data_IF_620939049601
#
_entry.id   IF_620939049601
#
_cell.length_a   1.000
_cell.length_b   1.000
_cell.length_c   1.000
_cell.angle_alpha   90.00
_cell.angle_beta   90.00
_cell.angle_gamma   90.00
#
_symmetry.space_group_name_H-M   'P 1'
#
loop_
_entity.id
_entity.type
_entity.pdbx_description
1 polymer ?
#
# COMPACT_ATOMS: atom_id res chain seq x y z
N UNK A 1 0.99 1.81 20.16
CA UNK A 1 1.83 2.64 20.91
C UNK A 1 2.87 1.16 21.62
N UNK A 2 4.28 1.41 20.81
CA UNK A 2 4.90 0.04 21.76
C UNK A 2 6.55 0.74 22.24
N UNK A 3 6.55 1.21 23.51
CA UNK A 3 7.80 1.45 23.88
C UNK A 3 8.85 0.44 23.95
N UNK A 4 9.53 0.54 23.05
CA UNK A 4 10.80 -0.68 22.71
C UNK A 4 11.60 0.53 24.04
N UNK A 5 11.65 0.06 25.03
CA UNK A 5 12.67 -0.32 26.02
C UNK A 5 13.76 0.67 26.17
N UNK A 6 13.96 1.76 27.41
CA UNK A 6 15.51 2.87 26.89
C UNK A 6 16.73 1.45 27.81
N UNK A 7 16.70 0.37 28.14
CA UNK A 7 16.94 -0.82 28.77
C UNK A 7 18.17 -1.71 27.72
N UNK A 8 17.76 -1.98 25.97
CA UNK A 8 18.87 -1.92 25.34
C UNK A 8 19.55 -0.94 24.64
N UNK A 9 19.34 0.56 24.70
CA UNK A 9 20.27 1.25 24.53
C UNK A 9 21.48 1.62 25.11
N UNK A 10 20.81 1.85 26.46
CA UNK A 10 21.72 2.00 27.43
C UNK A 10 22.96 0.34 27.53
N UNK A 11 22.60 -0.84 27.36
CA UNK A 11 23.24 -1.74 27.39
C UNK A 11 24.64 -1.71 26.19
N UNK A 12 23.82 -1.61 24.82
CA UNK A 12 25.15 -1.47 23.74
C UNK A 12 25.87 -0.02 23.97
N UNK A 13 25.22 1.08 24.32
CA UNK A 13 26.41 2.12 24.78
C UNK A 13 27.67 2.13 26.02
N UNK A 14 26.92 0.65 26.59
CA UNK A 14 27.98 0.32 27.97
C UNK A 14 28.89 -0.78 27.52
N UNK A 15 28.66 -1.44 26.60
CA UNK A 15 29.75 -2.19 25.81
C UNK A 15 30.65 -1.89 24.73
N UNK A 16 30.00 -0.36 24.21
CA UNK A 16 30.65 0.41 23.25
C UNK A 16 31.68 1.22 24.24
N UNK A 17 31.53 1.73 25.64
CA UNK A 17 32.64 2.66 25.97
C UNK A 17 33.33 1.55 26.67
N UNK A 18 32.79 0.33 27.07
CA UNK A 18 33.91 -0.28 27.97
C UNK A 18 35.20 -0.88 26.81
N UNK A 19 34.51 -1.38 25.23
CA UNK A 19 35.20 -1.73 23.97
C UNK A 19 36.44 -0.45 23.69
N UNK A 20 35.79 0.75 23.38
CA UNK A 20 36.59 1.85 23.41
C UNK A 20 37.62 2.29 24.93
N UNK A 21 37.72 2.05 26.13
CA UNK A 21 37.94 2.01 27.01
C UNK A 21 39.35 1.23 26.91
N UNK A 22 38.78 -0.16 26.56
CA UNK A 22 39.81 -1.14 26.56
C UNK A 22 41.11 -1.37 25.41
N UNK A 23 40.25 -0.33 24.40
CA UNK A 23 40.90 0.06 23.18
C UNK A 23 42.37 0.69 23.46
N UNK A 24 41.58 1.61 23.86
CA UNK A 24 42.29 3.16 24.54
C UNK A 24 43.63 2.84 25.49
N UNK A 25 43.73 1.98 26.25
CA UNK A 25 44.41 1.07 27.03
C UNK A 25 45.18 0.60 26.40
N UNK A 26 44.64 -0.85 26.17
CA UNK A 26 45.91 -1.36 25.13
C UNK A 26 47.14 -0.46 24.02
N UNK A 27 46.52 0.82 23.41
CA UNK A 27 47.45 2.05 22.75
C UNK A 27 47.83 3.03 23.46
N UNK A 28 47.52 2.98 24.92
CA UNK A 28 48.15 3.79 26.10
C UNK A 28 49.76 2.74 26.58
N UNK A 29 49.39 1.57 27.09
CA UNK A 29 50.24 0.23 27.13
C UNK A 29 51.59 0.13 26.03
N UNK A 30 50.66 0.58 24.58
CA UNK A 30 51.76 0.01 23.31
C UNK A 30 52.48 1.28 23.76
N UNK A 31 52.42 2.97 23.76
CA UNK A 31 53.14 3.67 23.55
C UNK A 31 54.09 4.03 24.55
N UNK A 32 53.47 3.61 26.11
CA UNK A 32 54.15 3.57 27.51
C UNK A 32 55.70 1.89 27.09
N UNK A 33 55.37 1.15 26.86
CA UNK A 33 56.58 0.14 26.21
C UNK A 33 57.48 0.38 25.34
N UNK A 34 57.19 1.07 24.20
CA UNK A 34 58.33 1.74 23.75
C UNK A 34 59.26 2.75 24.53
N UNK A 35 58.92 3.49 25.78
CA UNK A 35 59.74 4.01 26.45
C UNK A 35 60.28 2.96 27.09
N UNK A 36 60.97 2.16 27.22
CA UNK A 36 61.72 1.10 28.25
C UNK A 36 63.14 1.38 27.03
N UNK A 37 63.52 2.44 28.21
CA UNK A 37 65.13 2.88 27.68
C UNK A 37 65.77 1.24 27.49
N UNK A 38 66.69 1.18 26.04
CA UNK A 38 67.05 0.31 25.94
C UNK A 38 68.84 -0.07 26.47
N UNK A 39 68.33 -1.34 27.04
CA UNK A 39 69.66 -1.76 28.02
C UNK A 39 70.82 -1.84 27.45
N UNK A 40 71.01 -1.66 26.52
CA UNK A 40 72.33 -1.71 25.87
C UNK A 40 73.79 -1.25 26.12
N UNK A 41 73.27 -0.09 26.55
CA UNK A 41 74.50 1.23 27.33
C UNK A 41 75.11 0.63 28.59
N UNK A 42 74.21 -0.05 29.39
CA UNK A 42 74.76 -0.15 30.99
C UNK A 42 75.50 -1.69 30.76
N UNK A 43 75.13 -2.22 30.04
CA UNK A 43 75.69 -3.49 30.47
C UNK A 43 76.80 -4.29 29.68
N UNK A 44 76.88 -2.85 28.11
CA UNK A 44 78.82 -3.22 27.80
C UNK A 44 79.84 -2.67 28.78
N UNK A 45 79.54 -1.93 29.72
CA UNK A 45 80.28 -1.44 31.04
C UNK A 45 80.18 -2.87 32.04
N UNK A 46 78.88 -3.32 32.31
CA UNK A 46 79.42 -4.48 33.18
C UNK A 46 80.16 -5.85 32.85
N UNK A 47 80.22 -5.99 31.39
CA UNK A 47 81.41 -7.19 30.82
C UNK A 47 82.21 -6.62 31.02
N UNK A 48 82.34 -5.52 30.86
CA UNK A 48 84.20 -4.46 30.69
C UNK A 48 85.16 -4.38 31.87
N UNK A 49 84.25 -4.74 33.31
CA UNK A 49 84.52 -4.36 34.92
C UNK A 49 84.90 -6.01 35.44
N UNK A 50 84.35 -7.40 34.63
CA UNK A 50 84.81 -8.58 34.77
C UNK A 50 86.01 -8.81 34.75
N UNK A 51 86.92 -9.42 36.14
CA UNK A 51 88.35 -9.45 36.19
C UNK A 51 88.45 -10.58 35.26
N UNK A 52 89.56 -10.27 34.43
CA UNK A 52 90.28 -10.87 33.20
C UNK A 52 90.44 -12.82 33.32
N UNK A 53 90.11 -12.89 34.48
CA UNK A 53 90.02 -14.40 34.73
C UNK A 53 88.68 -15.01 34.61
N UNK A 54 87.51 -14.89 34.57
CA UNK A 54 86.21 -14.99 34.45
C UNK A 54 85.93 -15.92 32.83
N UNK A 55 85.47 -17.48 32.86
CA UNK A 55 85.57 -17.74 31.29
C UNK A 55 84.29 -16.62 30.57
N UNK A 56 84.35 -16.37 29.60
CA UNK A 56 83.80 -15.53 28.34
C UNK A 56 81.98 -15.79 28.81
N UNK A 57 82.36 -17.17 28.70
CA UNK A 57 80.78 -18.00 28.85
C UNK A 57 79.68 -17.40 29.70
N UNK A 58 80.42 -16.76 30.83
CA UNK A 58 79.05 -16.73 31.74
C UNK A 58 79.18 -15.29 31.45
N UNK A 59 79.62 -14.11 30.92
CA UNK A 59 79.40 -12.69 30.06
C UNK A 59 77.97 -13.09 28.72
N UNK A 60 78.43 -14.40 28.12
CA UNK A 60 77.63 -14.91 26.38
C UNK A 60 75.99 -15.12 27.39
N UNK A 61 76.60 -16.07 28.83
CA UNK A 61 75.39 -16.38 29.64
C UNK A 61 74.18 -15.70 30.22
N UNK A 62 74.59 -14.76 30.62
CA UNK A 62 74.38 -13.75 31.07
C UNK A 62 73.68 -12.25 29.78
N UNK A 63 74.26 -12.39 28.94
CA UNK A 63 73.27 -11.41 27.85
C UNK A 63 72.74 -12.03 26.96
N UNK A 64 72.08 -13.57 26.81
CA UNK A 64 71.58 -14.18 26.47
C UNK A 64 70.60 -14.24 27.42
N UNK A 65 70.51 -14.75 29.00
CA UNK A 65 69.45 -14.86 29.76
C UNK A 65 68.89 -13.01 30.39
N UNK A 66 69.49 -11.90 29.53
CA UNK A 66 68.97 -11.24 29.60
C UNK A 66 68.19 -10.16 28.41
N UNK A 67 68.44 -11.15 27.26
CA UNK A 67 68.28 -10.87 26.49
C UNK A 67 66.63 -11.46 26.02
N UNK A 68 66.40 -13.45 26.86
CA UNK A 68 65.49 -13.71 26.80
C UNK A 68 64.81 -13.61 27.54
N UNK A 69 64.95 -12.78 28.99
CA UNK A 69 63.93 -12.14 29.66
C UNK A 69 63.29 -10.67 29.10
N UNK A 70 63.84 -10.11 28.62
CA UNK A 70 63.44 -8.77 27.46
C UNK A 70 62.56 -9.33 26.71
N UNK A 71 62.59 -10.43 25.79
CA UNK A 71 62.39 -11.12 24.75
C UNK A 71 60.89 -11.63 25.44
N UNK A 72 60.76 -12.57 27.11
CA UNK A 72 59.97 -12.68 27.20
C UNK A 72 58.74 -12.05 27.67
N UNK A 73 59.67 -10.46 27.83
CA UNK A 73 58.66 -9.33 28.81
C UNK A 73 57.72 -8.99 27.68
N UNK A 74 58.28 -8.69 26.46
CA UNK A 74 58.00 -8.21 25.27
C UNK A 74 56.81 -9.33 25.10
N UNK A 75 57.36 -10.42 24.36
CA UNK A 75 56.11 -11.45 23.90
C UNK A 75 54.77 -11.38 24.88
N UNK A 76 55.53 -11.17 26.48
CA UNK A 76 54.21 -11.34 27.18
C UNK A 76 53.02 -10.05 27.06
N UNK A 77 53.57 -8.72 26.89
CA UNK A 77 52.96 -7.79 26.43
C UNK A 77 52.40 -8.00 25.03
N UNK A 78 53.06 -8.12 24.16
CA UNK A 78 52.05 -9.08 23.01
C UNK A 78 51.35 -9.26 23.07
N UNK A 79 51.30 -10.71 23.88
CA UNK A 79 50.52 -11.18 24.01
C UNK A 79 49.01 -10.59 24.64
N UNK A 80 48.95 -10.10 25.48
CA UNK A 80 47.98 -9.14 26.12
C UNK A 80 47.25 -7.97 24.93
N UNK A 81 48.18 -7.55 24.10
CA UNK A 81 47.61 -6.78 23.19
C UNK A 81 46.49 -7.53 22.16
N UNK A 82 47.36 -8.84 21.38
CA UNK A 82 46.60 -9.48 20.81
C UNK A 82 44.84 -10.22 21.19
N UNK A 83 45.36 -10.61 22.60
CA UNK A 83 43.97 -10.82 23.24
C UNK A 83 42.82 -9.95 23.59
N UNK A 84 43.43 -8.70 23.46
CA UNK A 84 42.77 -7.29 24.02
C UNK A 84 41.73 -6.97 22.79
N UNK A 85 42.52 -7.05 21.38
CA UNK A 85 41.80 -7.24 20.53
C UNK A 85 41.01 -7.96 19.73
N UNK A 86 41.30 -8.96 20.31
CA UNK A 86 40.39 -9.88 20.05
C UNK A 86 39.31 -10.14 20.67
N UNK A 87 38.94 -9.86 21.62
CA UNK A 87 38.12 -9.55 22.54
C UNK A 87 37.32 -8.33 21.85
N UNK A 88 38.19 -7.39 21.42
CA UNK A 88 36.96 -5.71 21.20
C UNK A 88 36.65 -6.07 19.87
N UNK A 89 36.85 -7.13 18.78
CA UNK A 89 36.79 -7.52 17.72
C UNK A 89 35.46 -8.38 17.58
N UNK A 90 35.69 -9.14 18.89
CA UNK A 90 34.44 -10.14 19.02
C UNK A 90 33.22 -9.20 19.30
N UNK A 91 33.39 -8.35 20.14
CA UNK A 91 32.05 -7.36 20.65
C UNK A 91 31.73 -6.57 19.82
N UNK A 92 32.55 -5.86 18.72
CA UNK A 92 32.19 -5.14 17.47
C UNK A 92 31.37 -6.18 16.33
N UNK A 93 31.71 -7.38 16.09
CA UNK A 93 31.09 -8.70 15.81
C UNK A 93 29.42 -8.87 16.32
N UNK A 94 29.46 -9.13 17.60
CA UNK A 94 27.92 -8.81 18.17
C UNK A 94 27.21 -7.93 17.60
N UNK A 95 27.96 -6.54 17.94
CA UNK A 95 27.03 -5.37 17.56
C UNK A 95 26.38 -4.99 16.39
N UNK A 96 27.46 -5.28 15.38
CA UNK A 96 26.97 -5.88 13.58
C UNK A 96 25.93 -6.95 13.82
N UNK A 97 26.01 -7.54 14.07
CA UNK A 97 25.01 -8.86 13.64
C UNK A 97 23.43 -8.39 14.44
N UNK A 98 23.68 -7.57 16.01
CA UNK A 98 22.34 -6.65 16.19
C UNK A 98 21.75 -5.95 15.61
N UNK A 99 22.96 -4.83 15.05
CA UNK A 99 22.21 -3.69 13.88
C UNK A 99 21.42 -4.28 12.76
N UNK A 100 22.83 -5.64 11.94
CA UNK A 100 22.19 -6.11 10.66
C UNK A 100 20.53 -6.94 11.05
N UNK A 101 20.30 -7.03 11.79
CA UNK A 101 19.31 -8.30 12.83
C UNK A 101 18.00 -6.86 12.83
N UNK A 102 18.39 -5.89 13.02
CA UNK A 102 17.56 -4.60 13.24
C UNK A 102 16.99 -3.60 12.18
N UNK A 103 18.36 -3.57 11.15
CA UNK A 103 18.19 -3.24 9.96
C UNK A 103 16.89 -4.06 8.87
N UNK A 104 17.38 -5.54 8.85
CA UNK A 104 16.38 -6.66 8.54
C UNK A 104 14.95 -6.32 8.97
N UNK A 105 14.19 -6.18 10.25
CA UNK A 105 13.56 -5.99 10.55
C UNK A 105 13.09 -4.36 10.26
N UNK A 106 13.90 -3.34 9.91
CA UNK A 106 13.43 -2.06 9.34
C UNK A 106 13.01 -1.84 8.27
N UNK A 107 13.72 -2.73 7.16
CA UNK A 107 13.45 -3.34 5.88
C UNK A 107 12.20 -3.46 5.87
N UNK A 108 11.77 -4.61 6.47
CA UNK A 108 10.58 -4.99 6.46
C UNK A 108 9.22 -4.35 6.79
N UNK A 109 9.18 -3.27 7.46
CA UNK A 109 8.27 -2.12 7.89
C UNK A 109 8.39 -1.30 6.77
N UNK A 110 9.54 -0.65 6.56
CA UNK A 110 9.48 0.34 5.29
C UNK A 110 8.56 -0.40 4.37
N UNK A 111 9.12 -1.49 3.89
CA UNK A 111 8.35 -1.61 2.79
C UNK A 111 6.68 -2.50 2.84
N UNK A 112 6.44 -2.54 4.05
CA UNK A 112 4.63 -2.93 4.33
C UNK A 112 4.64 -1.39 4.37
N UNK A 113 4.99 -0.47 5.20
CA UNK A 113 4.63 1.17 5.29
C UNK A 113 4.70 1.46 3.89
N UNK A 114 5.13 1.57 3.01
CA UNK A 114 5.38 2.17 1.39
C UNK A 114 4.30 1.20 0.59
N UNK A 115 3.85 -0.32 0.82
CA UNK A 115 3.35 -0.40 0.12
C UNK A 115 1.61 -0.12 0.68
N UNK A 116 1.19 -0.18 2.10
CA UNK A 116 0.11 0.80 2.72
C UNK A 116 -0.21 2.20 1.79
N UNK A 117 1.10 3.13 2.13
CA UNK A 117 1.14 4.28 1.97
C UNK A 117 0.49 4.10 -0.03
N UNK A 118 1.06 3.33 -0.83
CA UNK A 118 0.67 3.75 -2.10
C UNK A 118 -0.68 3.04 -2.45
N UNK A 119 -1.10 1.95 -1.43
CA UNK A 119 -2.23 1.53 -1.73
C UNK A 119 -3.34 2.90 -1.55
N UNK A 120 -2.93 3.61 0.20
CA UNK A 120 -4.21 4.87 0.05
C UNK A 120 -4.09 5.84 -1.12
N UNK A 121 -2.92 5.88 -1.15
CA UNK A 121 -2.39 6.98 -2.30
C UNK A 121 -3.07 6.45 -3.77
N UNK A 122 -2.81 5.11 -4.18
CA UNK A 122 -4.56 5.47 -5.19
C UNK A 122 -5.78 5.13 -4.85
N UNK A 123 -5.91 4.89 -3.55
CA UNK A 123 -7.46 4.56 -3.64
C UNK A 123 -8.09 6.32 -3.50
N UNK A 124 -7.24 7.39 -2.95
CA UNK A 124 -7.43 8.90 -2.33
C UNK A 124 -7.26 9.40 -4.05
N UNK A 125 -6.34 8.77 -4.85
CA UNK A 125 -6.52 9.66 -6.49
C UNK A 125 -7.52 8.70 -7.63
N UNK A 126 -8.07 7.61 -7.16
CA UNK A 126 -9.13 6.90 -7.47
C UNK A 126 -10.07 8.19 -8.11
N UNK A 127 -11.03 7.50 -9.01
CA UNK A 127 -12.15 8.11 -9.82
C UNK A 127 -13.39 7.07 -9.04
N UNK A 128 -14.33 7.86 -8.99
CA UNK A 128 -15.67 7.45 -8.47
C UNK A 128 -16.78 7.96 -8.88
N UNK A 129 -17.06 7.24 -9.60
CA UNK A 129 -18.93 7.50 -10.27
C UNK A 129 -19.77 6.77 -9.75
N UNK A 130 -20.69 7.52 -9.36
CA UNK A 130 -22.08 7.27 -9.00
C UNK A 130 -23.43 7.84 -10.24
N UNK A 131 -24.39 6.58 -10.24
CA UNK A 131 -25.50 7.48 -11.07
C UNK A 131 -26.26 8.36 -10.03
N UNK A 132 -26.31 9.97 -10.47
CA UNK A 132 -26.47 10.69 -9.56
C UNK A 132 -28.22 10.96 -10.00
N UNK A 133 -28.93 10.87 -10.86
CA UNK A 133 -30.20 10.75 -11.69
C UNK A 133 -30.27 10.51 -12.80
N UNK A 134 -31.43 9.87 -13.02
CA UNK A 134 -32.00 9.39 -14.06
C UNK A 134 -33.73 9.54 -14.28
N UNK A 135 -33.65 10.62 -15.86
CA UNK A 135 -34.81 10.97 -16.01
C UNK A 135 -35.71 10.14 -16.92
N UNK A 136 -36.68 9.82 -16.95
CA UNK A 136 -37.56 8.72 -18.25
C UNK A 136 -38.45 9.52 -19.23
N UNK A 137 -38.77 9.36 -20.34
CA UNK A 137 -40.16 9.73 -21.02
C UNK A 137 -40.37 8.66 -21.64
N UNK A 138 -41.58 8.65 -21.35
CA UNK A 138 -42.36 7.08 -21.86
C UNK A 138 -43.37 7.59 -23.37
N UNK A 139 -43.53 7.40 -24.62
CA UNK A 139 -44.12 7.45 -25.32
C UNK A 139 -45.74 7.09 -25.33
N UNK A 140 -46.69 7.51 -25.99
CA UNK A 140 -47.83 6.58 -26.42
C UNK A 140 -47.78 5.07 -26.84
N UNK A 141 -46.18 4.99 -28.01
CA UNK A 141 -46.35 3.69 -28.58
C UNK A 141 -45.33 2.96 -27.48
N UNK A 142 -45.28 2.99 -26.36
CA UNK A 142 -44.44 2.36 -25.38
C UNK A 142 -42.74 2.44 -25.57
N UNK A 143 -42.17 3.55 -26.60
CA UNK A 143 -40.87 3.80 -26.49
C UNK A 143 -40.53 4.24 -25.23
N UNK A 144 -39.51 3.82 -24.68
CA UNK A 144 -38.80 4.64 -23.81
C UNK A 144 -37.41 5.34 -23.84
N UNK A 145 -37.39 6.09 -23.60
CA UNK A 145 -36.14 6.99 -23.51
C UNK A 145 -35.45 7.01 -22.52
N UNK A 146 -34.35 7.23 -22.05
CA UNK A 146 -33.58 7.98 -20.80
C UNK A 146 -32.71 8.47 -20.85
N UNK A 147 -32.61 9.79 -20.28
CA UNK A 147 -30.99 10.19 -19.71
C UNK A 147 -30.61 10.14 -18.59
N UNK A 148 -29.64 9.75 -18.52
CA UNK A 148 -28.47 9.74 -16.94
C UNK A 148 -27.49 10.64 -16.76
N UNK A 149 -27.60 10.92 -15.73
CA UNK A 149 -26.79 12.29 -15.34
C UNK A 149 -25.72 11.05 -14.46
N UNK A 150 -24.50 10.98 -14.26
CA UNK A 150 -23.41 10.51 -13.53
C UNK A 150 -22.23 11.65 -13.17
N UNK A 151 -22.06 11.28 -12.06
CA UNK A 151 -21.18 12.21 -11.09
C UNK A 151 -19.65 11.45 -10.59
N UNK A 152 -18.45 12.13 -10.95
CA UNK A 152 -17.35 11.50 -10.23
C UNK A 152 -17.05 12.53 -9.65
N UNK A 153 -16.82 12.04 -8.18
CA UNK A 153 -16.62 12.67 -6.45
C UNK A 153 -15.14 12.27 -6.55
N UNK A 154 -14.29 11.36 -7.40
CA UNK A 154 -13.24 11.18 -6.89
C UNK A 154 -12.06 12.53 -7.75
N UNK A 155 -10.95 12.25 -6.96
CA UNK A 155 -9.88 13.52 -7.53
C UNK A 155 -9.16 12.79 -8.43
N UNK A 156 -9.52 12.43 -9.76
CA UNK A 156 -8.99 11.86 -10.70
C UNK A 156 -10.19 11.83 -11.92
N UNK A 157 -10.06 12.01 -13.35
CA UNK A 157 -10.89 11.86 -14.82
C UNK A 157 -11.16 10.23 -14.58
N UNK A 158 -12.92 9.96 -14.61
CA UNK A 158 -13.29 8.64 -14.59
C UNK A 158 -13.22 8.13 -16.06
N UNK A 159 -12.48 7.57 -16.82
CA UNK A 159 -12.42 7.22 -18.47
C UNK A 159 -13.10 6.30 -18.91
N UNK A 160 -13.14 6.31 -20.18
CA UNK A 160 -14.45 5.53 -20.94
C UNK A 160 -15.26 4.67 -20.55
N UNK A 161 -15.98 5.76 -19.95
CA UNK A 161 -17.56 5.19 -18.94
C UNK A 161 -18.44 4.65 -20.42
N UNK A 162 -19.01 3.54 -19.99
CA UNK A 162 -19.95 3.01 -20.75
C UNK A 162 -20.93 2.45 -20.23
N UNK A 163 -22.49 2.65 -20.81
CA UNK A 163 -23.37 2.70 -19.98
C UNK A 163 -24.27 1.66 -20.69
N UNK A 164 -25.45 1.61 -20.16
CA UNK A 164 -26.69 1.08 -20.68
C UNK A 164 -27.59 0.61 -19.96
N UNK A 165 -28.96 0.37 -20.14
CA UNK A 165 -30.10 0.37 -19.04
C UNK A 165 -30.78 -0.68 -19.63
N UNK A 166 -31.68 -1.05 -18.84
CA UNK A 166 -33.30 -1.75 -19.30
C UNK A 166 -33.87 -1.82 -18.28
N UNK A 167 -35.52 -2.18 -18.57
CA UNK A 167 -36.65 -1.06 -17.71
C UNK A 167 -37.75 -2.18 -17.58
N UNK A 168 -38.64 -2.45 -16.28
CA UNK A 168 -39.81 -2.89 -16.16
C UNK A 168 -40.57 -2.00 -16.02
N UNK A 169 -41.60 -1.91 -17.22
CA UNK A 169 -42.80 -1.11 -17.09
C UNK A 169 -44.18 -1.78 -16.76
N UNK A 170 -44.65 -1.26 -15.71
CA UNK A 170 -46.09 -1.76 -14.64
C UNK A 170 -47.05 -0.72 -14.56
N UNK A 171 -48.17 -1.35 -16.15
CA UNK A 171 -49.56 -0.82 -16.21
C UNK A 171 -50.68 -0.86 -14.91
N UNK A 172 -50.99 0.24 -14.18
CA UNK A 172 -52.15 0.13 -13.11
C UNK A 172 -53.46 0.66 -14.03
N UNK A 173 -54.55 -0.66 -13.45
CA UNK A 173 -55.64 -0.04 -14.58
C UNK A 173 -57.15 0.58 -13.04
N UNK A 174 -57.45 1.19 -13.70
CA UNK A 174 -58.79 2.00 -12.77
C UNK A 174 -59.76 0.71 -11.47
N UNK A 175 -59.40 -0.58 -12.00
CA UNK A 175 -59.95 -2.01 -11.37
C UNK A 175 -58.45 -2.35 -10.46
N UNK A 176 -57.93 -1.88 -10.35
CA UNK A 176 -56.25 -1.88 -9.31
C UNK A 176 -55.85 -3.61 -10.35
N UNK A 177 -55.89 -3.70 -11.19
CA UNK A 177 -55.36 -4.89 -12.40
C UNK A 177 -54.13 -4.26 -12.24
N UNK A 178 -52.78 -4.91 -12.43
CA UNK A 178 -51.27 -4.60 -12.89
C UNK A 178 -51.11 -5.79 -13.91
N UNK A 179 -50.42 -5.34 -14.97
CA UNK A 179 -49.37 -5.84 -15.96
C UNK A 179 -48.08 -5.62 -16.23
N UNK A 180 -47.57 -6.05 -15.89
CA UNK A 180 -45.91 -5.76 -16.28
C UNK A 180 -45.25 -6.05 -17.68
N UNK A 181 -44.22 -5.26 -18.05
CA UNK A 181 -43.11 -6.11 -18.92
C UNK A 181 -42.15 -5.54 -19.46
N UNK A 182 -41.19 -6.65 -19.60
CA UNK A 182 -39.92 -5.93 -19.47
C UNK A 182 -39.16 -5.09 -20.95
N UNK A 183 -38.60 -4.11 -21.09
CA UNK A 183 -38.31 -3.06 -22.04
C UNK A 183 -36.78 -3.45 -21.82
N UNK A 184 -35.85 -3.59 -23.32
CA UNK A 184 -34.76 -4.23 -23.64
C UNK A 184 -33.98 -5.28 -22.57
N UNK A 185 -32.74 -5.86 -23.86
CA UNK A 185 -32.60 -6.97 -23.27
C UNK A 185 -31.21 -6.55 -21.33
N UNK A 186 -30.87 -7.72 -21.03
CA UNK A 186 -30.09 -7.42 -19.97
C UNK A 186 -28.85 -6.73 -20.49
N UNK A 187 -28.29 -5.82 -19.60
CA UNK A 187 -27.22 -4.29 -20.28
C UNK A 187 -25.91 -5.01 -20.72
N UNK A 188 -25.41 -5.26 -22.14
CA UNK A 188 -24.28 -6.10 -22.00
C UNK A 188 -23.28 -4.83 -22.71
N UNK A 189 -22.54 -4.40 -21.69
CA UNK A 189 -21.61 -3.56 -21.71
C UNK A 189 -20.50 -3.19 -23.04
N UNK A 190 -20.19 -5.25 -23.49
CA UNK A 190 -19.32 -5.54 -24.52
C UNK A 190 -19.84 -4.57 -25.57
N UNK A 191 -20.89 -4.57 -25.90
CA UNK A 191 -21.97 -4.35 -26.83
C UNK A 191 -21.79 -2.67 -27.02
N UNK A 192 -21.85 -1.73 -25.70
CA UNK A 192 -21.84 -0.66 -25.75
C UNK A 192 -21.10 0.09 -26.37
N UNK A 193 -21.33 0.85 -27.43
CA UNK A 193 -19.81 1.77 -28.33
C UNK A 193 -20.27 3.40 -27.77
N UNK A 194 -20.34 3.40 -26.71
CA UNK A 194 -20.56 5.23 -26.26
C UNK A 194 -19.60 4.88 -25.61
N UNK A 195 -18.70 5.86 -25.38
CA UNK A 195 -17.34 6.28 -24.76
C UNK A 195 -17.49 7.78 -24.31
N UNK A 196 -17.63 7.77 -22.99
CA UNK A 196 -16.98 9.36 -22.31
C UNK A 196 -16.45 9.38 -21.22
N UNK A 197 -15.57 10.47 -20.94
CA UNK A 197 -14.95 10.68 -20.01
C UNK A 197 -15.22 11.90 -19.09
N UNK A 198 -15.22 11.84 -17.94
CA UNK A 198 -16.15 12.79 -16.76
C UNK A 198 -14.61 13.31 -16.31
N UNK A 199 -14.74 14.54 -16.16
CA UNK A 199 -13.48 15.36 -15.14
C UNK A 199 -13.76 14.56 -13.66
N UNK A 200 -12.72 15.25 -13.16
CA UNK A 200 -12.60 15.17 -11.79
C UNK A 200 -13.61 15.67 -10.96
N UNK A 201 -14.25 15.76 -9.57
CA UNK A 201 -15.69 16.32 -9.16
C UNK A 201 -16.74 16.95 -10.00
N UNK A 202 -16.61 16.16 -11.40
CA UNK A 202 -17.34 16.99 -12.38
C UNK A 202 -19.02 15.69 -13.05
N UNK A 203 -19.33 16.35 -13.35
CA UNK A 203 -20.74 16.13 -13.76
C UNK A 203 -21.23 15.50 -15.54
N UNK A 204 -21.58 14.15 -16.04
CA UNK A 204 -22.22 14.70 -17.06
C UNK A 204 -23.23 13.99 -17.46
N UNK A 205 -24.08 14.46 -18.30
CA UNK A 205 -25.38 13.86 -18.49
C UNK A 205 -25.64 13.35 -19.87
N UNK A 206 -25.65 12.34 -20.03
CA UNK A 206 -26.08 11.18 -20.95
C UNK A 206 -27.02 12.09 -22.38
N UNK A 207 -27.02 11.58 -23.36
CA UNK A 207 -27.70 11.95 -24.44
C UNK A 207 -28.84 10.61 -24.14
N UNK A 208 -30.00 11.71 -24.20
CA UNK A 208 -31.15 10.33 -24.33
C UNK A 208 -30.71 8.84 -25.24
N UNK A 209 -31.23 7.77 -24.51
CA UNK A 209 -30.89 6.52 -25.23
C UNK A 209 -32.10 5.52 -25.17
N UNK A 210 -32.85 5.42 -26.13
CA UNK A 210 -33.95 4.63 -26.47
C UNK A 210 -34.23 3.54 -26.55
N UNK A 211 -34.92 2.60 -25.53
CA UNK A 211 -35.22 1.25 -26.13
C UNK A 211 -36.64 1.58 -26.84
N UNK A 212 -36.59 0.50 -27.74
CA UNK A 212 -37.79 0.36 -28.85
C UNK A 212 -38.47 -0.41 -28.04
N UNK A 213 -40.01 0.22 -28.45
CA UNK A 213 -41.29 -0.29 -28.04
C UNK A 213 -40.78 -2.04 -28.37
N UNK A 214 -41.60 -2.66 -27.54
CA UNK A 214 -41.88 -4.24 -28.27
C UNK A 214 -43.16 -4.42 -27.90
N UNK A 215 -43.55 -5.83 -29.28
CA UNK A 215 -45.10 -6.02 -29.34
C UNK A 215 -46.02 -6.16 -28.30
N UNK A 216 -46.56 -5.48 -28.28
CA UNK A 216 -47.59 -5.57 -26.76
C UNK A 216 -47.82 -4.56 -25.68
N UNK A 217 -46.61 -3.80 -25.83
CA UNK A 217 -46.29 -2.52 -25.18
C UNK A 217 -47.36 -1.45 -25.02
N UNK A 218 -47.82 -0.61 -26.52
CA UNK A 218 -49.02 -0.32 -26.72
C UNK A 218 -50.24 -0.56 -26.44
N UNK A 219 -50.50 -2.34 -26.02
CA UNK A 219 -52.15 -2.60 -25.75
C UNK A 219 -51.77 -2.37 -23.84
N UNK A 220 -50.86 -2.92 -23.54
CA UNK A 220 -50.11 -2.70 -22.15
C UNK A 220 -50.68 -1.18 -21.45
N UNK A 221 -50.13 -0.08 -22.13
CA UNK A 221 -50.47 1.20 -22.03
C UNK A 221 -51.97 1.67 -22.00
N UNK A 222 -52.56 0.90 -22.82
CA UNK A 222 -54.09 1.23 -23.48
C UNK A 222 -54.64 1.64 -21.89
N UNK A 223 -55.55 2.87 -21.91
CA UNK A 223 -56.40 2.49 -20.70
C UNK A 223 -55.59 2.38 -19.09
N UNK A 224 -54.63 2.21 -18.96
CA UNK A 224 -53.52 2.64 -18.08
C UNK A 224 -54.26 3.89 -17.15
N UNK A 225 -54.19 3.96 -15.27
CA UNK A 225 -54.45 5.46 -15.11
C UNK A 225 -52.93 5.82 -14.56
N UNK A 226 -51.65 4.86 -14.45
CA UNK A 226 -50.63 5.20 -14.24
C UNK A 226 -49.85 4.09 -14.93
N UNK A 227 -48.47 4.70 -14.86
CA UNK A 227 -47.82 3.77 -15.53
C UNK A 227 -46.29 4.42 -14.64
N UNK A 228 -46.07 2.81 -13.73
CA UNK A 228 -44.83 2.67 -12.71
C UNK A 228 -43.70 2.16 -13.72
N UNK A 229 -42.25 3.07 -13.61
CA UNK A 229 -41.11 2.67 -14.48
C UNK A 229 -39.82 2.09 -14.06
N UNK A 230 -39.13 1.00 -13.62
CA UNK A 230 -38.23 0.76 -12.55
C UNK A 230 -36.71 0.75 -14.01
N UNK A 231 -36.00 1.42 -13.89
CA UNK A 231 -34.75 1.48 -14.97
C UNK A 231 -33.76 0.88 -13.81
N UNK A 232 -32.65 0.35 -14.54
CA UNK A 232 -31.39 -0.06 -13.73
C UNK A 232 -30.68 -0.32 -14.69
N UNK A 233 -29.85 1.31 -14.74
CA UNK A 233 -28.57 1.35 -14.87
C UNK A 233 -27.22 0.53 -15.04
N UNK A 234 -26.63 0.52 -15.37
CA UNK A 234 -25.62 -0.51 -15.37
C UNK A 234 -24.10 0.24 -16.39
N UNK A 235 -23.03 0.71 -15.67
CA UNK A 235 -21.74 1.41 -16.18
C UNK A 235 -20.37 0.92 -15.55
N UNK A 236 -19.66 1.02 -16.50
CA UNK A 236 -18.57 0.68 -16.67
C UNK A 236 -18.01 1.92 -16.64
N UNK A 237 -16.43 2.00 -15.83
CA UNK A 237 -15.28 3.22 -16.44
C UNK A 237 -14.13 2.87 -15.47
N UNK A 238 -12.96 3.47 -16.41
CA UNK A 238 -11.67 3.02 -15.90
C UNK A 238 -11.44 4.24 -14.84
N UNK A 239 -10.46 4.16 -13.83
CA UNK A 239 -9.53 5.27 -13.60
C UNK A 239 -8.43 5.01 -14.14
N UNK A 240 -7.39 6.65 -13.46
CA UNK A 240 -6.26 6.76 -13.81
C UNK A 240 -5.24 5.53 -13.63
N UNK A 241 -5.71 4.32 -13.39
CA UNK A 241 -4.17 3.66 -12.86
C UNK A 241 -4.89 2.50 -14.24
N UNK A 242 -5.78 2.59 -14.53
CA UNK A 242 -6.33 1.61 -15.55
C UNK A 242 -7.67 0.11 -15.36
N UNK A 243 -7.45 0.37 -14.02
CA UNK A 243 -8.51 -0.67 -12.93
C UNK A 243 -9.93 -0.21 -13.84
N UNK A 244 -10.71 -1.27 -14.45
CA UNK A 244 -12.32 -1.34 -14.32
C UNK A 244 -12.98 -1.25 -13.08
N UNK A 245 -13.80 -0.40 -12.91
CA UNK A 245 -14.79 -0.41 -12.09
C UNK A 245 -16.14 -0.21 -12.46
N UNK A 246 -17.07 -1.28 -11.99
CA UNK A 246 -18.88 -1.21 -12.55
C UNK A 246 -19.52 -0.85 -11.65
N UNK A 247 -20.54 -0.02 -11.60
CA UNK A 247 -21.81 0.90 -11.63
C UNK A 247 -23.22 0.25 -11.93
N UNK A 248 -23.99 0.03 -10.50
CA UNK A 248 -25.31 -0.70 -10.84
C UNK A 248 -25.96 0.45 -10.08
N UNK A 249 -27.09 0.95 -10.34
CA UNK A 249 -28.14 1.42 -10.13
C UNK A 249 -29.35 1.00 -10.91
N UNK A 250 -30.54 1.07 -9.67
CA UNK A 250 -31.50 1.29 -10.03
C UNK A 250 -33.03 2.42 -9.35
N UNK A 251 -33.44 2.89 -10.40
CA UNK A 251 -34.53 3.82 -10.23
C UNK A 251 -36.00 3.45 -10.92
N UNK A 252 -36.74 3.83 -9.83
CA UNK A 252 -38.14 3.99 -9.62
C UNK A 252 -39.31 5.19 -9.83
N UNK A 253 -40.54 5.55 -10.63
CA UNK A 253 -41.19 6.18 -10.88
C UNK A 253 -42.20 6.38 -11.37
N UNK A 254 -43.50 7.08 -11.12
CA UNK A 254 -44.48 6.86 -12.07
C UNK A 254 -44.86 8.25 -13.07
N UNK A 255 -45.02 7.39 -14.23
CA UNK A 255 -45.69 8.54 -15.31
C UNK A 255 -46.92 8.67 -15.35
N UNK A 256 -47.72 9.60 -15.53
CA UNK A 256 -49.11 10.32 -15.59
C UNK A 256 -49.57 9.47 -17.46
N UNK A 257 -50.34 8.74 -17.79
CA UNK A 257 -51.15 9.04 -18.88
C UNK A 257 -51.23 9.63 -19.97
N UNK A 258 -51.68 10.96 -18.91
CA UNK A 258 -51.99 12.35 -19.51
C UNK A 258 -50.81 13.27 -20.26
N UNK A 259 -49.21 13.05 -19.60
CA UNK A 259 -48.10 13.40 -19.63
C UNK A 259 -47.21 12.54 -20.10
N UNK A 260 -47.20 11.39 -20.82
CA UNK A 260 -46.84 10.68 -21.86
C UNK A 260 -46.57 12.04 -23.12
N UNK A 261 -45.62 11.48 -23.54
CA UNK A 261 -44.45 12.54 -24.64
C UNK A 261 -44.59 13.89 -24.06
N UNK A 262 -44.90 14.29 -23.39
CA UNK A 262 -44.37 15.94 -22.68
C UNK A 262 -43.41 16.50 -22.15
N UNK A 263 -42.58 15.90 -21.59
CA UNK A 263 -41.74 15.72 -20.71
C UNK A 263 -40.95 14.69 -19.89
N UNK A 264 -40.18 14.69 -19.20
CA UNK A 264 -38.59 13.83 -19.09
C UNK A 264 -39.26 13.66 -17.61
N UNK A 265 -39.39 12.36 -16.78
CA UNK A 265 -39.96 12.55 -15.22
C UNK A 265 -38.68 11.84 -14.93
N UNK A 266 -38.38 12.84 -13.52
CA UNK A 266 -37.47 12.35 -12.59
C UNK A 266 -37.79 11.34 -11.85
N UNK A 267 -36.69 10.21 -11.51
CA UNK A 267 -37.16 9.20 -10.99
C UNK A 267 -36.17 9.17 -9.64
N UNK A 268 -36.63 8.49 -8.88
CA UNK A 268 -36.19 8.09 -7.45
C UNK A 268 -34.91 6.98 -7.41
N UNK A 269 -34.45 7.33 -6.68
CA UNK A 269 -33.36 6.43 -6.30
C UNK A 269 -34.21 4.88 -5.65
N UNK A 270 -33.87 3.75 -6.11
CA UNK A 270 -34.95 1.88 -5.78
C UNK A 270 -33.57 1.46 -4.66
N UNK A 271 -33.66 -0.07 -4.31
CA UNK A 271 -33.31 -0.79 -4.05
C UNK A 271 -32.11 -1.60 -5.65
N UNK A 272 -30.71 -1.45 -5.55
CA UNK A 272 -30.21 -1.82 -6.06
C UNK A 272 -30.53 -2.52 -7.37
N UNK A 273 -31.12 -4.33 -6.50
CA UNK A 273 -31.54 -5.42 -6.86
C UNK A 273 -33.12 -5.27 -7.13
N UNK A 274 -33.78 -4.08 -7.37
CA UNK A 274 -35.17 -3.99 -7.43
C UNK A 274 -35.41 -4.42 -9.20
N UNK A 275 -34.86 -4.48 -9.67
CA UNK A 275 -35.52 -4.68 -10.84
C UNK A 275 -35.76 -6.47 -11.20
N UNK A 276 -34.06 -6.93 -10.34
CA UNK A 276 -33.92 -8.37 -10.55
C UNK A 276 -34.75 -8.70 -9.92
N UNK A 277 -35.29 -8.56 -8.45
CA UNK A 277 -36.32 -9.42 -7.63
C UNK A 277 -37.88 -9.27 -8.73
N UNK A 278 -38.27 -8.35 -8.92
CA UNK A 278 -39.59 -8.59 -10.23
C UNK A 278 -39.31 -9.23 -11.59
N UNK A 279 -38.27 -9.93 -12.01
CA UNK A 279 -38.08 -10.99 -12.76
C UNK A 279 -38.19 -12.10 -12.06
N UNK A 280 -37.71 -12.23 -11.09
CA UNK A 280 -37.83 -13.88 -10.14
C UNK A 280 -39.47 -14.00 -9.16
N UNK A 281 -40.49 -12.64 -9.45
CA UNK A 281 -41.43 -13.38 -8.86
C UNK A 281 -42.51 -13.45 -10.10
N UNK A 282 -43.21 -14.58 -10.19
CA UNK A 282 -43.69 -15.28 -11.15
C UNK A 282 -45.40 -14.72 -10.67
N UNK A 283 -45.75 -14.07 -12.15
CA UNK A 283 -46.96 -13.46 -12.24
C UNK A 283 -47.95 -14.30 -10.97
N UNK A 284 -48.52 -13.77 -10.34
CA UNK A 284 -49.74 -14.43 -9.06
C UNK A 284 -50.77 -14.13 -9.88
#
# INVERSE_FOLDING_TARGET
MRQTKPFQREWIVSILVMTFALTLAIGIGFLAGHYIPSASDDMSEICRNLPKKGPMADCIALRSAVATEQATSTAQWGLMIAVGSLCASSAALLGLISAFKQGQRTIGIATDANRIAMEYGRAQARAYVVVQSVEAKLSELGDLTAKVTFQNSGASPARRLRWLYNAHIVAVYGDNTRRGMMLGDQPDLERSHWRQDIPSADSWTSYPLGLRSQDGVAALLEKATFVAITIKVVADFQDVFGETHREIACFEGRVNPSERDASYTALHSAHDNALDDKTESPAA
#
